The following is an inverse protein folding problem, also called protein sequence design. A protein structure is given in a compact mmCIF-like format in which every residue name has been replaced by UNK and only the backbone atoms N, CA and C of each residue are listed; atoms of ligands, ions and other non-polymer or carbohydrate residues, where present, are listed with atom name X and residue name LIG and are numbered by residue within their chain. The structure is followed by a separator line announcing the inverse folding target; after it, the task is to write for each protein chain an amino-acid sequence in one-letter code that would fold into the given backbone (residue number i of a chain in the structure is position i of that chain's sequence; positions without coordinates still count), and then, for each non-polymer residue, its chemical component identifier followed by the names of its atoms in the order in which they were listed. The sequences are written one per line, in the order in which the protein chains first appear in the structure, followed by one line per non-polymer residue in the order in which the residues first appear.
data_IF_159572190692
#
_entry.id   IF_159572190692
#
_cell.length_a   1.000
_cell.length_b   1.000
_cell.length_c   1.000
_cell.angle_alpha   90.00
_cell.angle_beta   90.00
_cell.angle_gamma   90.00
#
_symmetry.space_group_name_H-M   'P 1'
#
loop_
_entity.id
_entity.type
_entity.pdbx_description
1 polymer ?
#
# COMPACT_ATOMS: atom_id res chain seq x y z
N UNK A 1 24.78 29.05 -41.61
CA UNK A 1 23.51 29.24 -40.49
C UNK A 1 23.72 29.38 -39.29
N UNK A 2 23.49 30.94 -38.71
CA UNK A 2 23.65 31.36 -36.99
C UNK A 2 22.74 30.26 -36.21
N UNK A 3 22.82 29.51 -35.69
CA UNK A 3 21.86 29.11 -34.58
C UNK A 3 21.83 30.38 -33.60
N UNK A 4 20.65 30.98 -33.46
CA UNK A 4 20.10 31.61 -32.52
C UNK A 4 19.11 30.87 -31.60
N UNK A 5 19.70 31.12 -30.15
CA UNK A 5 19.03 30.84 -29.15
C UNK A 5 17.42 31.03 -29.17
N UNK A 6 16.60 30.53 -29.39
CA UNK A 6 14.60 30.75 -29.11
C UNK A 6 14.69 32.02 -28.05
N UNK A 7 15.63 31.90 -26.84
CA UNK A 7 15.38 33.10 -26.09
C UNK A 7 15.80 34.44 -26.41
N UNK A 8 16.66 34.26 -27.32
CA UNK A 8 17.63 35.33 -27.84
C UNK A 8 16.51 36.03 -28.81
N UNK A 9 16.14 35.46 -29.52
CA UNK A 9 15.18 35.69 -30.71
C UNK A 9 13.61 36.46 -29.65
N UNK A 10 13.54 35.74 -29.10
CA UNK A 10 12.12 36.32 -28.29
C UNK A 10 12.58 37.47 -27.07
N UNK A 11 13.64 37.98 -26.94
CA UNK A 11 14.01 39.12 -26.14
C UNK A 11 13.59 38.65 -25.14
N UNK A 12 13.70 37.35 -24.36
CA UNK A 12 13.19 36.97 -23.08
C UNK A 12 14.22 37.23 -21.85
N UNK A 13 14.11 38.57 -20.81
CA UNK A 13 14.83 39.03 -20.49
C UNK A 13 15.59 37.44 -19.35
N UNK A 14 16.97 37.63 -19.02
CA UNK A 14 17.49 36.82 -18.24
C UNK A 14 17.41 37.06 -16.65
N UNK A 15 16.79 38.00 -16.50
CA UNK A 15 16.48 38.27 -15.02
C UNK A 15 15.18 37.98 -14.92
N UNK A 16 15.01 37.31 -13.78
CA UNK A 16 13.58 36.78 -13.38
C UNK A 16 12.49 37.93 -13.35
N UNK A 17 11.33 37.78 -14.17
CA UNK A 17 10.32 39.45 -14.00
C UNK A 17 9.39 39.46 -14.94
N UNK A 18 8.44 39.65 -14.78
CA UNK A 18 7.09 39.58 -16.05
C UNK A 18 7.14 39.78 -17.52
N UNK A 19 7.59 38.79 -17.98
CA UNK A 19 7.92 39.11 -19.44
C UNK A 19 6.34 39.05 -20.07
N UNK A 20 6.41 39.76 -21.13
CA UNK A 20 4.94 39.79 -22.24
C UNK A 20 5.23 39.34 -23.69
N UNK A 21 4.91 38.69 -24.31
CA UNK A 21 5.41 37.91 -25.70
C UNK A 21 5.10 39.22 -26.69
N UNK A 22 5.43 39.77 -27.56
CA UNK A 22 4.95 40.14 -28.77
C UNK A 22 4.49 39.31 -29.54
N UNK A 23 3.33 39.58 -30.02
CA UNK A 23 2.77 38.06 -30.78
C UNK A 23 2.60 38.50 -32.38
N UNK A 24 2.94 39.92 -33.02
CA UNK A 24 2.71 40.20 -34.18
C UNK A 24 4.63 39.94 -35.02
N UNK A 25 5.42 39.30 -33.97
CA UNK A 25 6.60 38.78 -34.39
C UNK A 25 6.48 37.54 -34.44
N UNK A 26 5.58 36.48 -34.51
CA UNK A 26 5.27 34.89 -33.77
C UNK A 26 4.28 34.58 -34.64
N UNK A 27 3.65 35.07 -35.80
CA UNK A 27 2.19 34.84 -36.26
C UNK A 27 2.54 33.63 -37.12
N UNK A 28 3.61 32.97 -37.15
CA UNK A 28 4.12 31.81 -37.92
C UNK A 28 4.17 30.41 -37.01
N UNK A 29 3.99 30.99 -35.71
CA UNK A 29 4.48 29.48 -34.38
C UNK A 29 3.53 29.74 -33.45
N UNK A 30 3.78 28.62 -32.86
CA UNK A 30 2.84 28.12 -31.76
C UNK A 30 3.41 28.27 -30.73
N UNK A 31 3.81 28.57 -29.42
CA UNK A 31 4.29 28.90 -28.37
C UNK A 31 4.39 28.46 -27.11
N UNK A 32 4.95 27.38 -27.00
CA UNK A 32 4.58 26.67 -25.75
C UNK A 32 5.55 27.13 -24.46
N UNK A 33 4.93 27.33 -23.37
CA UNK A 33 5.99 27.65 -22.11
C UNK A 33 6.27 26.59 -20.95
N UNK A 34 6.84 25.50 -21.44
CA UNK A 34 7.05 24.79 -20.26
C UNK A 34 6.80 25.26 -18.56
N UNK A 35 5.98 24.60 -18.35
CA UNK A 35 5.52 24.68 -16.84
C UNK A 35 6.30 24.06 -15.94
N UNK A 36 7.06 24.98 -14.56
CA UNK A 36 7.53 23.88 -13.56
C UNK A 36 6.43 23.92 -12.51
N UNK A 37 5.28 24.51 -12.62
CA UNK A 37 4.32 24.14 -11.55
C UNK A 37 3.02 23.07 -11.96
N UNK A 38 2.57 22.44 -11.11
CA UNK A 38 1.58 21.33 -10.78
C UNK A 38 -0.02 21.59 -11.59
N UNK A 39 0.26 22.77 -10.69
CA UNK A 39 -1.07 23.78 -10.17
C UNK A 39 -1.29 24.89 -11.20
N UNK A 40 -0.72 24.91 -12.45
CA UNK A 40 -1.01 25.64 -13.20
C UNK A 40 -2.39 24.95 -14.14
N UNK A 41 -3.51 25.59 -13.77
CA UNK A 41 -4.81 25.27 -14.96
C UNK A 41 -4.72 25.32 -16.48
N UNK A 42 -5.01 24.67 -17.01
CA UNK A 42 -4.90 24.27 -18.56
C UNK A 42 -5.93 24.79 -18.65
N UNK A 43 -6.22 25.64 -19.70
CA UNK A 43 -7.35 26.45 -20.50
C UNK A 43 -7.92 25.40 -21.38
N UNK A 44 -9.30 25.32 -21.27
CA UNK A 44 -10.18 24.62 -22.29
C UNK A 44 -9.79 25.12 -23.74
N UNK A 45 -9.84 23.88 -24.82
CA UNK A 45 -9.47 24.37 -26.13
C UNK A 45 -8.09 24.74 -26.40
N UNK A 46 -7.03 24.64 -25.91
CA UNK A 46 -5.48 24.65 -25.87
C UNK A 46 -4.63 23.04 -25.91
N UNK A 47 -3.42 23.13 -26.85
CA UNK A 47 -2.88 22.53 -26.85
C UNK A 47 -1.70 22.02 -25.80
N UNK A 48 -2.05 20.94 -25.43
CA UNK A 48 -0.41 20.46 -24.50
C UNK A 48 0.32 19.29 -25.19
N UNK A 49 2.05 20.31 -25.03
CA UNK A 49 2.84 19.58 -25.26
C UNK A 49 3.68 19.26 -24.24
N UNK A 50 4.34 17.67 -24.09
CA UNK A 50 5.20 16.97 -23.71
C UNK A 50 6.12 16.06 -23.92
N UNK A 51 7.22 16.24 -23.39
CA UNK A 51 8.08 15.51 -24.04
C UNK A 51 8.19 14.13 -24.02
N UNK A 52 8.28 13.05 -25.25
CA UNK A 52 8.47 12.06 -24.63
C UNK A 52 9.44 10.80 -24.51
N UNK A 53 10.22 11.97 -24.73
CA UNK A 53 11.72 10.98 -24.08
C UNK A 53 12.72 10.13 -25.07
N UNK A 54 12.76 10.50 -26.24
CA UNK A 54 14.09 10.29 -27.01
C UNK A 54 15.11 11.41 -26.74
N UNK A 55 16.09 10.47 -26.46
CA UNK A 55 17.17 10.92 -25.62
C UNK A 55 18.30 11.57 -26.49
N UNK A 56 18.55 13.51 -25.97
CA UNK A 56 19.77 14.09 -26.53
C UNK A 56 20.56 14.52 -25.21
N UNK A 57 21.74 14.73 -25.22
CA UNK A 57 22.71 14.76 -24.13
C UNK A 57 23.24 16.32 -23.54
N UNK A 58 23.51 16.24 -22.47
CA UNK A 58 23.76 17.17 -21.46
C UNK A 58 23.80 18.90 -21.56
N UNK A 59 23.07 19.68 -20.82
CA UNK A 59 24.52 20.09 -19.60
C UNK A 59 23.88 20.92 -18.47
N UNK A 60 25.11 21.49 -17.42
CA UNK A 60 24.78 21.58 -16.33
C UNK A 60 23.78 22.92 -15.89
N UNK A 61 23.20 23.44 -14.97
CA UNK A 61 23.63 24.31 -13.51
C UNK A 61 21.76 25.07 -12.52
N UNK A 62 22.04 24.11 -11.65
CA UNK A 62 21.97 25.61 -10.55
C UNK A 62 20.91 26.20 -10.64
N UNK A 63 19.87 26.09 -9.32
CA UNK A 63 19.43 26.52 -8.33
C UNK A 63 18.37 27.84 -7.90
N UNK A 64 17.95 28.51 -7.18
CA UNK A 64 18.10 28.03 -5.66
C UNK A 64 16.51 28.32 -5.15
N UNK A 65 16.70 28.18 -3.09
CA UNK A 65 16.23 28.82 -2.33
C UNK A 65 15.56 30.47 -2.33
N UNK A 66 14.63 30.70 -2.38
CA UNK A 66 14.04 31.53 -0.79
C UNK A 66 12.50 31.58 -0.76
N UNK A 67 12.19 31.73 0.47
CA UNK A 67 11.45 32.62 1.30
C UNK A 67 10.29 33.54 0.98
N UNK A 68 9.74 33.65 1.57
CA UNK A 68 8.60 35.22 2.11
C UNK A 68 7.61 34.64 3.04
N UNK A 69 7.66 35.44 4.07
CA UNK A 69 7.14 35.37 5.13
C UNK A 69 5.79 36.38 4.99
N UNK A 70 4.98 36.87 5.79
CA UNK A 70 3.87 37.32 6.22
C UNK A 70 2.18 36.96 5.93
N UNK A 71 1.62 37.20 6.31
CA UNK A 71 1.07 37.83 8.11
C UNK A 71 -0.57 37.96 7.91
N UNK A 72 -1.22 37.65 9.39
CA UNK A 72 -2.37 37.67 9.97
C UNK A 72 -3.73 36.92 9.41
N UNK A 73 -4.11 35.99 10.11
CA UNK A 73 -5.02 36.33 11.26
C UNK A 73 -6.46 36.68 10.79
N UNK A 74 -7.28 36.11 11.14
CA UNK A 74 -8.45 36.12 11.98
C UNK A 74 -9.05 34.19 12.14
N UNK A 75 -9.72 34.01 13.64
CA UNK A 75 -9.84 32.95 13.75
C UNK A 75 -10.96 32.49 13.93
N UNK A 76 -11.58 31.08 14.10
CA UNK A 76 -12.66 30.78 14.98
C UNK A 76 -12.53 29.46 15.81
N UNK A 77 -12.54 29.42 16.59
CA UNK A 77 -13.58 28.30 17.95
C UNK A 77 -12.85 26.81 17.81
N UNK A 78 -12.52 25.94 18.66
CA UNK A 78 -12.41 24.74 18.70
C UNK A 78 -13.67 24.12 19.16
N UNK A 79 -13.98 22.98 19.52
CA UNK A 79 -14.89 22.06 20.04
C UNK A 79 -14.13 20.92 20.57
N UNK A 80 -13.92 20.80 21.41
CA UNK A 80 -13.29 19.16 22.47
C UNK A 80 -14.36 18.74 22.41
N UNK A 81 -14.25 17.27 21.54
CA UNK A 81 -14.71 15.85 22.16
C UNK A 81 -13.81 15.05 22.08
N UNK A 82 -13.56 14.45 23.71
CA UNK A 82 -12.73 13.60 23.96
C UNK A 82 -13.39 12.10 23.88
N UNK A 83 -11.95 11.58 22.92
CA UNK A 83 -12.55 9.89 22.84
C UNK A 83 -13.00 9.05 23.81
N UNK A 84 -13.88 8.37 24.15
CA UNK A 84 -13.91 7.01 25.06
C UNK A 84 -13.30 6.22 24.31
N UNK A 85 -12.67 5.23 25.64
CA UNK A 85 -12.05 3.72 24.59
C UNK A 85 -13.08 3.00 24.22
N UNK A 86 -12.71 1.97 23.20
CA UNK A 86 -13.20 0.82 22.54
C UNK A 86 -13.31 -0.17 23.65
N UNK A 87 -14.49 -0.56 24.11
CA UNK A 87 -14.37 -2.19 24.74
C UNK A 87 -14.27 -3.38 24.03
N UNK A 88 -14.32 -4.45 24.64
CA UNK A 88 -13.85 -5.70 24.06
C UNK A 88 -14.94 -6.47 23.16
N UNK A 89 -14.67 -6.88 22.08
CA UNK A 89 -15.35 -7.63 21.42
C UNK A 89 -16.18 -8.59 21.78
N UNK A 90 -16.80 -9.41 21.86
CA UNK A 90 -17.68 -11.06 22.16
C UNK A 90 -17.01 -11.92 21.62
N UNK A 91 -16.59 -12.95 22.75
CA UNK A 91 -16.30 -14.17 22.08
C UNK A 91 -16.85 -14.86 20.96
N UNK A 92 -16.55 -15.57 20.50
CA UNK A 92 -16.79 -15.98 18.89
C UNK A 92 -16.98 -17.64 19.70
N UNK A 93 -18.65 -18.17 19.77
CA UNK A 93 -18.82 -19.26 19.99
C UNK A 93 -18.65 -20.68 18.89
N UNK A 94 -17.99 -22.10 19.24
CA UNK A 94 -17.54 -22.79 18.03
C UNK A 94 -19.40 -23.27 17.15
N UNK A 95 -18.64 -23.70 16.03
CA UNK A 95 -19.67 -24.14 14.68
C UNK A 95 -20.50 -24.55 15.70
N UNK A 96 -22.16 -24.61 14.97
CA UNK A 96 -22.98 -25.59 15.01
C UNK A 96 -22.62 -26.89 14.07
N UNK A 97 -22.51 -28.05 14.57
CA UNK A 97 -22.58 -29.03 13.82
C UNK A 97 -23.35 -29.46 12.58
N UNK A 98 -22.83 -29.48 11.45
CA UNK A 98 -23.29 -29.12 9.75
C UNK A 98 -24.81 -30.50 9.98
N UNK A 99 -25.98 -30.33 9.49
CA UNK A 99 -26.50 -30.72 8.56
C UNK A 99 -26.28 -31.65 7.69
N UNK A 100 -26.24 -32.90 7.17
CA UNK A 100 -25.60 -33.95 6.54
C UNK A 100 -25.60 -33.38 4.77
N UNK A 101 -25.17 -32.79 4.37
CA UNK A 101 -24.61 -32.59 3.15
C UNK A 101 -23.56 -31.40 2.84
N UNK A 102 -23.11 -31.02 3.47
CA UNK A 102 -21.99 -30.06 2.72
C UNK A 102 -20.56 -30.73 1.96
N UNK A 103 -20.67 -30.24 0.23
CA UNK A 103 -19.67 -30.32 -0.31
C UNK A 103 -18.28 -30.30 0.51
N UNK A 104 -17.21 -31.33 0.21
CA UNK A 104 -15.98 -30.82 0.85
C UNK A 104 -15.21 -29.64 -0.03
N UNK A 105 -15.84 -29.14 -1.03
CA UNK A 105 -15.03 -27.82 -1.90
C UNK A 105 -14.93 -26.72 -1.16
N UNK A 106 -13.62 -25.93 -0.99
CA UNK A 106 -13.37 -25.00 -0.64
C UNK A 106 -13.34 -24.10 -1.73
N UNK A 107 -14.11 -22.49 -1.79
CA UNK A 107 -14.20 -21.80 -2.28
C UNK A 107 -13.82 -20.03 -1.75
N UNK A 108 -12.77 -19.75 -2.32
CA UNK A 108 -11.94 -18.15 -1.84
C UNK A 108 -11.51 -17.45 -2.87
N UNK A 109 -12.14 -16.53 -2.61
CA UNK A 109 -12.31 -15.32 -3.44
C UNK A 109 -11.33 -14.35 -3.14
N UNK A 110 -10.11 -13.90 -3.74
CA UNK A 110 -9.10 -12.57 -3.17
C UNK A 110 -9.80 -11.56 -4.33
N UNK A 111 -10.17 -10.56 -3.33
CA UNK A 111 -10.14 -8.93 -3.72
C UNK A 111 -9.15 -8.14 -3.75
N UNK A 112 -8.56 -7.46 -4.80
CA UNK A 112 -7.16 -6.44 -4.31
C UNK A 112 -7.59 -5.25 -4.91
N UNK A 113 -7.44 -4.48 -4.29
CA UNK A 113 -7.75 -2.87 -4.41
C UNK A 113 -6.44 -2.85 -4.97
N UNK A 114 -6.74 -1.91 -6.71
CA UNK A 114 -5.61 -2.18 -7.49
C UNK A 114 -5.03 -0.47 -7.74
N UNK A 115 -5.89 0.22 -6.89
CA UNK A 115 -5.67 2.02 -6.93
C UNK A 115 -3.82 2.36 -6.46
N UNK A 116 -3.78 3.78 -6.41
CA UNK A 116 -1.98 4.25 -6.63
C UNK A 116 -1.87 3.72 -5.02
N UNK A 117 -2.03 3.44 -4.03
CA UNK A 117 -1.96 3.49 -2.27
C UNK A 117 -1.34 2.04 -2.16
N UNK A 118 -2.12 0.99 -3.17
CA UNK A 118 -1.82 -0.24 -3.18
C UNK A 118 -1.16 -0.81 -3.95
N UNK A 119 -0.15 -0.61 -5.24
CA UNK A 119 0.33 -0.65 -5.95
C UNK A 119 1.54 -1.67 -5.50
N UNK A 120 2.24 -1.01 -4.31
CA UNK A 120 3.34 -1.79 -3.93
C UNK A 120 2.92 -3.00 -3.31
N UNK A 121 1.58 -3.33 -2.47
CA UNK A 121 1.34 -4.74 -2.37
C UNK A 121 1.33 -5.36 -3.69
N UNK A 122 0.27 -4.81 -4.58
CA UNK A 122 0.23 -5.84 -5.58
C UNK A 122 1.80 -6.09 -6.10
N UNK A 123 2.63 -5.44 -6.13
CA UNK A 123 4.30 -6.02 -6.30
C UNK A 123 4.65 -6.89 -5.36
N UNK A 124 4.77 -7.15 -4.25
CA UNK A 124 4.62 -8.19 -3.29
C UNK A 124 4.29 -9.39 -3.62
N UNK A 125 2.60 -9.33 -3.68
CA UNK A 125 1.82 -10.55 -4.22
C UNK A 125 2.58 -10.86 -5.75
N UNK A 126 2.94 -10.15 -6.73
CA UNK A 126 3.63 -10.45 -8.07
C UNK A 126 4.75 -11.46 -7.69
N UNK A 127 5.82 -11.08 -7.02
CA UNK A 127 6.70 -11.81 -6.82
C UNK A 127 6.89 -12.78 -6.37
N UNK A 128 5.36 -13.30 -5.62
CA UNK A 128 5.56 -14.90 -4.92
C UNK A 128 4.36 -15.27 -5.48
N UNK A 129 3.28 -15.11 -6.41
CA UNK A 129 2.12 -15.62 -6.91
C UNK A 129 2.39 -17.02 -7.33
N UNK A 130 3.29 -17.34 -7.95
CA UNK A 130 3.15 -18.59 -8.65
C UNK A 130 3.95 -19.71 -7.10
N UNK A 131 4.07 -19.08 -6.66
CA UNK A 131 4.69 -20.17 -5.93
C UNK A 131 3.58 -20.60 -5.07
N UNK A 132 2.84 -19.11 -3.96
CA UNK A 132 1.67 -19.28 -3.46
C UNK A 132 0.51 -20.04 -3.81
N UNK A 133 0.40 -19.75 -4.84
CA UNK A 133 -0.93 -20.87 -5.67
C UNK A 133 -0.57 -21.98 -5.82
N UNK A 134 0.75 -22.56 -6.30
CA UNK A 134 0.91 -23.47 -6.30
C UNK A 134 1.27 -24.83 -4.58
N UNK A 135 1.45 -23.81 -3.72
CA UNK A 135 1.40 -24.36 -2.20
C UNK A 135 0.07 -24.08 -2.19
N UNK A 136 -0.81 -23.25 -1.95
CA UNK A 136 -2.13 -23.64 -2.09
C UNK A 136 -3.07 -24.72 -2.23
N UNK A 137 -2.99 -25.09 -3.50
CA UNK A 137 -3.32 -26.30 -4.11
C UNK A 137 -2.81 -27.54 -3.69
N UNK A 138 -1.66 -27.95 -3.46
CA UNK A 138 -0.62 -28.74 -3.13
C UNK A 138 -1.41 -29.37 -1.33
N UNK A 139 -1.88 -27.83 -0.59
CA UNK A 139 -2.07 -28.09 0.93
C UNK A 139 -3.18 -28.30 1.07
N UNK A 140 -4.59 -27.74 0.25
CA UNK A 140 -5.61 -27.53 0.32
C UNK A 140 -6.43 -28.34 -0.58
N UNK A 141 -6.58 -29.53 -0.70
CA UNK A 141 -7.52 -30.43 -1.44
C UNK A 141 -8.89 -29.67 -1.66
N UNK A 142 -9.87 -29.97 -2.86
CA UNK A 142 -10.95 -29.83 -3.60
C UNK A 142 -11.12 -27.67 -3.50
N UNK A 143 -9.88 -27.39 -3.14
CA UNK A 143 -9.90 -25.87 -3.35
C UNK A 143 -10.22 -25.33 -4.61
N UNK A 144 -10.90 -24.00 -4.76
CA UNK A 144 -10.98 -23.16 -6.04
C UNK A 144 -10.88 -22.19 -5.20
N UNK A 145 -10.15 -21.20 -6.50
CA UNK A 145 -10.07 -19.91 -6.28
C UNK A 145 -10.66 -19.14 -7.29
N UNK A 146 -10.98 -18.07 -6.98
CA UNK A 146 -11.24 -16.63 -7.89
C UNK A 146 -10.22 -15.52 -7.23
N UNK A 147 -10.17 -14.55 -8.47
CA UNK A 147 -9.44 -13.04 -8.01
C UNK A 147 -10.52 -12.30 -8.88
N UNK A 148 -10.65 -10.43 -7.94
CA UNK A 148 -11.14 -9.74 -8.44
C UNK A 148 -9.83 -8.43 -8.25
N UNK A 149 -9.73 -7.96 -9.10
CA UNK A 149 -9.02 -7.05 -8.90
C UNK A 149 -10.23 -5.37 -9.16
N UNK A 150 -9.89 -4.41 -8.68
CA UNK A 150 -11.20 -3.53 -8.56
C UNK A 150 -9.93 -1.96 -8.21
N UNK A 151 -10.48 -1.23 -8.84
CA UNK A 151 -10.28 0.67 -8.67
C UNK A 151 -11.64 1.60 -8.64
N UNK A 152 -12.16 2.47 -8.97
CA UNK A 152 -13.19 3.08 -8.33
C UNK A 152 -13.80 3.38 -10.12
N UNK A 153 -15.15 3.70 -9.87
CA UNK A 153 -15.96 4.08 -11.08
C UNK A 153 -15.55 4.52 -12.22
N UNK A 154 -14.63 5.49 -11.86
CA UNK A 154 -13.89 6.71 -12.96
C UNK A 154 -12.82 5.55 -13.41
N UNK A 155 -12.78 5.02 -13.23
CA UNK A 155 -11.51 3.94 -13.90
C UNK A 155 -12.13 2.89 -14.81
N UNK A 156 -13.42 3.02 -14.85
CA UNK A 156 -13.90 2.24 -16.13
C UNK A 156 -13.61 2.95 -17.87
N UNK A 157 -13.35 3.73 -17.70
CA UNK A 157 -13.05 4.34 -18.90
C UNK A 157 -11.81 4.41 -19.32
N UNK A 158 -10.64 4.43 -18.21
CA UNK A 158 -9.20 4.37 -18.57
C UNK A 158 -9.20 2.97 -18.75
N UNK A 159 -8.96 1.93 -17.51
CA UNK A 159 -8.63 0.99 -17.36
C UNK A 159 -9.95 -0.08 -17.37
N UNK A 160 -10.23 0.15 -15.88
CA UNK A 160 -11.42 -0.85 -15.44
C UNK A 160 -11.94 -0.82 -13.97
N UNK A 161 -13.27 -0.65 -13.81
CA UNK A 161 -13.85 -0.73 -12.21
C UNK A 161 -13.56 -1.86 -11.61
N UNK A 162 -13.61 -3.07 -12.35
CA UNK A 162 -13.66 -3.99 -11.55
C UNK A 162 -12.93 -5.30 -12.86
N UNK A 163 -12.01 -6.29 -12.65
CA UNK A 163 -11.64 -7.15 -13.38
C UNK A 163 -11.58 -8.58 -12.66
N UNK A 164 -12.28 -9.66 -13.07
CA UNK A 164 -12.12 -11.22 -12.32
C UNK A 164 -12.16 -12.27 -13.30
N UNK A 165 -11.44 -13.33 -12.53
CA UNK A 165 -11.29 -14.72 -12.77
C UNK A 165 -12.26 -15.37 -11.91
N UNK A 166 -13.18 -16.09 -12.50
CA UNK A 166 -13.72 -17.03 -11.99
C UNK A 166 -12.87 -17.94 -10.79
N UNK A 167 -13.75 -19.44 -10.31
CA UNK A 167 -13.46 -19.92 -9.42
C UNK A 167 -12.89 -21.07 -10.26
N UNK A 168 -11.29 -21.48 -10.72
CA UNK A 168 -10.45 -22.22 -11.15
C UNK A 168 -9.87 -23.04 -10.20
N UNK A 169 -9.34 -24.38 -10.50
CA UNK A 169 -7.96 -24.54 -10.07
C UNK A 169 -6.49 -24.50 -10.92
N UNK A 170 -7.03 -23.44 -12.35
CA UNK A 170 -5.35 -23.30 -13.41
C UNK A 170 -4.04 -22.70 -12.76
N UNK A 171 -3.54 -23.53 -11.97
CA UNK A 171 -2.25 -22.45 -11.58
C UNK A 171 -2.14 -21.15 -12.35
N UNK A 172 -1.70 -21.80 -13.53
CA UNK A 172 -1.72 -20.52 -14.97
C UNK A 172 -2.31 -19.40 -15.52
N UNK A 173 -3.41 -20.02 -15.37
CA UNK A 173 -5.00 -18.74 -15.31
C UNK A 173 -4.64 -17.66 -14.17
N UNK A 174 -4.33 -18.14 -13.36
CA UNK A 174 -4.68 -17.19 -12.02
C UNK A 174 -3.51 -16.53 -11.71
N UNK A 175 -1.93 -17.20 -12.09
CA UNK A 175 -0.85 -16.46 -11.90
C UNK A 175 -0.67 -15.16 -13.23
N UNK A 176 -1.38 -15.97 -14.55
CA UNK A 176 -1.51 -14.60 -15.61
C UNK A 176 -2.46 -13.40 -15.42
N UNK A 177 -3.52 -14.19 -14.69
CA UNK A 177 -4.53 -12.72 -14.62
C UNK A 177 -4.03 -11.68 -13.27
N UNK A 178 -3.11 -12.52 -12.36
CA UNK A 178 -2.18 -11.72 -11.12
C UNK A 178 -1.25 -10.66 -11.77
N UNK A 179 0.02 -11.24 -12.65
CA UNK A 179 0.46 -10.76 -13.21
C UNK A 179 0.14 -9.40 -14.11
N UNK A 180 -0.52 -9.85 -15.18
CA UNK A 180 -0.99 -8.59 -16.34
C UNK A 180 -1.96 -7.79 -15.97
N UNK A 181 -3.18 -8.14 -14.75
CA UNK A 181 -3.77 -7.24 -14.07
C UNK A 181 -3.48 -5.36 -14.25
N UNK A 182 -3.87 -4.46 -14.62
CA UNK A 182 -3.62 -3.38 -14.82
C UNK A 182 -3.67 -2.84 -13.46
N UNK A 183 -2.85 -1.88 -13.17
CA UNK A 183 -3.12 -0.93 -12.19
C UNK A 183 -4.27 0.39 -12.57
N UNK A 184 -5.06 0.91 -11.51
CA UNK A 184 -5.97 1.40 -11.75
C UNK A 184 -5.20 2.60 -10.58
N UNK A 185 -6.20 3.96 -10.48
CA UNK A 185 -6.14 5.28 -10.62
C UNK A 185 -6.81 5.77 -9.11
N UNK A 186 -7.95 5.32 -8.67
CA UNK A 186 -8.72 5.77 -7.80
C UNK A 186 -9.25 7.09 -7.75
N UNK A 187 -9.07 7.87 -8.34
CA UNK A 187 -9.24 9.30 -8.42
C UNK A 187 -9.76 10.37 -7.51
N UNK A 188 -10.22 9.95 -6.17
CA UNK A 188 -10.92 9.75 -4.94
C UNK A 188 -10.75 8.72 -3.67
N UNK A 189 -10.95 9.47 -2.55
CA UNK A 189 -10.39 8.06 -1.76
C UNK A 189 -11.12 6.83 -1.25
N UNK A 190 -12.78 7.00 -1.88
CA UNK A 190 -13.42 6.14 -2.21
C UNK A 190 -13.15 4.92 -3.30
N UNK A 191 -13.40 3.87 -2.80
CA UNK A 191 -13.33 2.74 -4.29
C UNK A 191 -14.32 1.94 -4.67
N UNK A 192 -14.41 1.53 -5.03
CA UNK A 192 -15.74 0.39 -5.80
C UNK A 192 -15.69 -0.87 -5.16
N UNK A 193 -15.73 -1.00 -3.87
CA UNK A 193 -15.94 -2.01 -3.15
C UNK A 193 -17.21 -3.15 -2.77
N UNK A 194 -18.55 -2.04 -2.53
CA UNK A 194 -19.69 -2.60 -2.57
C UNK A 194 -20.51 -2.94 -4.59
N UNK A 195 -19.05 -2.29 -5.40
CA UNK A 195 -19.77 -3.18 -6.84
C UNK A 195 -18.91 -4.96 -6.60
N UNK A 196 -17.95 -5.12 -5.78
CA UNK A 196 -17.16 -5.87 -5.90
C UNK A 196 -17.76 -6.95 -5.15
N UNK A 197 -18.73 -6.63 -4.05
CA UNK A 197 -19.40 -7.61 -2.91
C UNK A 197 -20.56 -7.75 -4.06
N UNK A 198 -21.39 -7.02 -4.59
CA UNK A 198 -22.15 -7.47 -5.82
C UNK A 198 -21.96 -8.59 -6.75
N UNK A 199 -21.07 -7.85 -7.38
CA UNK A 199 -20.42 -9.02 -8.53
C UNK A 199 -19.94 -10.40 -7.77
N UNK A 200 -19.67 -10.54 -6.71
CA UNK A 200 -18.69 -11.59 -6.06
C UNK A 200 -20.18 -12.44 -5.62
N UNK A 201 -21.67 -11.72 -5.43
CA UNK A 201 -22.72 -12.48 -4.97
C UNK A 201 -23.63 -13.21 -6.43
N UNK A 202 -22.92 -11.98 -7.58
CA UNK A 202 -24.05 -12.25 -8.87
C UNK A 202 -23.72 -12.65 -9.69
N UNK A 203 -22.26 -12.84 -10.31
CA UNK A 203 -21.17 -13.43 -11.35
C UNK A 203 -20.23 -14.46 -11.06
N UNK A 204 -19.81 -14.52 -9.84
CA UNK A 204 -19.08 -15.59 -9.88
C UNK A 204 -19.54 -17.09 -9.36
N UNK A 205 -19.20 -18.18 -9.94
CA UNK A 205 -20.03 -19.52 -10.32
C UNK A 205 -19.72 -20.28 -8.95
N UNK A 206 -20.36 -20.08 -7.77
CA UNK A 206 -20.08 -20.71 -6.35
C UNK A 206 -20.93 -22.18 -6.84
N UNK A 207 -20.05 -23.25 -6.19
CA UNK A 207 -20.72 -24.62 -6.08
C UNK A 207 -21.62 -24.58 -5.01
N UNK A 208 -23.19 -25.39 -5.38
CA UNK A 208 -23.87 -25.39 -3.95
C UNK A 208 -23.26 -26.05 -2.66
N UNK A 209 -23.46 -25.25 -1.82
CA UNK A 209 -22.79 -26.11 -0.27
C UNK A 209 -21.58 -26.44 -0.14
N UNK A 210 -20.73 -25.76 -1.08
CA UNK A 210 -19.09 -25.49 -0.66
C UNK A 210 -19.28 -24.83 0.59
N UNK A 211 -17.69 -24.45 1.02
CA UNK A 211 -17.41 -23.57 1.96
C UNK A 211 -16.62 -22.64 1.29
N UNK A 212 -17.25 -20.86 1.65
CA UNK A 212 -17.43 -19.87 1.13
C UNK A 212 -16.59 -18.78 1.88
N UNK A 213 -15.28 -18.04 0.98
CA UNK A 213 -14.86 -17.06 2.08
C UNK A 213 -14.22 -15.96 0.68
N UNK A 214 -14.66 -14.84 1.40
CA UNK A 214 -13.79 -13.64 0.48
C UNK A 214 -12.65 -13.36 1.59
N UNK A 215 -11.72 -12.30 0.81
CA UNK A 215 -10.05 -12.08 1.44
C UNK A 215 -10.59 -11.03 0.70
N UNK A 216 -11.02 -9.26 1.14
CA UNK A 216 -11.35 -8.41 0.59
C UNK A 216 -9.73 -7.46 1.34
N UNK A 217 -9.19 -6.96 -0.01
CA UNK A 217 -7.33 -6.34 0.30
C UNK A 217 -7.92 -5.25 -0.03
N UNK A 218 -7.88 -3.97 0.87
CA UNK A 218 -7.62 -2.34 0.40
C UNK A 218 -7.63 -1.98 1.53
N UNK A 219 -7.31 -0.34 1.42
CA UNK A 219 -7.12 0.71 2.53
C UNK A 219 -7.99 1.12 2.50
N UNK A 220 -8.75 1.75 1.76
CA UNK A 220 -10.06 2.61 1.56
C UNK A 220 -11.26 1.79 1.73
N UNK A 221 -12.52 2.98 1.82
CA UNK A 221 -13.90 2.59 2.40
C UNK A 221 -14.51 2.79 0.37
N UNK A 222 -16.15 2.04 0.78
CA UNK A 222 -16.66 2.07 -0.45
C UNK A 222 -17.32 3.69 -0.58
N UNK A 223 -17.96 3.69 -1.91
CA UNK A 223 -18.20 4.72 -2.47
C UNK A 223 -20.16 4.21 -1.05
N UNK A 224 -20.71 5.25 -1.24
CA UNK A 224 -22.26 5.71 -0.65
C UNK A 224 -23.38 5.33 -2.14
N UNK A 225 -24.37 4.86 -1.59
CA UNK A 225 -25.56 4.80 -2.56
C UNK A 225 -25.53 6.30 -3.36
N UNK A 226 -25.42 7.13 -2.35
CA UNK A 226 -25.89 8.58 -3.05
C UNK A 226 -24.69 9.11 -4.39
N UNK A 227 -23.61 8.22 -4.22
CA UNK A 227 -22.80 8.57 -5.16
C UNK A 227 -23.26 8.65 -6.80
N UNK A 228 -22.25 9.70 -7.87
CA UNK A 228 -23.20 9.87 -8.70
C UNK A 228 -22.75 8.55 -10.18
N UNK A 229 -21.55 7.87 -9.98
CA UNK A 229 -21.56 6.62 -10.65
C UNK A 229 -21.89 5.51 -10.03
N UNK A 230 -22.45 5.50 -8.59
CA UNK A 230 -23.27 4.32 -8.39
C UNK A 230 -24.61 4.50 -8.80
N UNK A 231 -24.36 4.49 -10.12
CA UNK A 231 -26.01 4.07 -11.13
C UNK A 231 -27.33 3.32 -10.29
N UNK A 232 -26.28 1.88 -9.68
CA UNK A 232 -27.23 1.05 -9.33
C UNK A 232 -27.62 1.45 -7.67
N UNK A 233 -26.81 2.19 -6.84
CA UNK A 233 -27.41 2.48 -5.76
C UNK A 233 -27.18 1.41 -4.91
N UNK A 234 -25.87 1.30 -4.84
CA UNK A 234 -25.33 -0.57 -4.24
C UNK A 234 -25.38 -0.17 -3.14
N UNK A 235 -25.29 -0.84 -1.74
CA UNK A 235 -25.23 -0.75 -0.53
C UNK A 235 -24.14 -1.78 0.10
N UNK A 236 -23.15 -1.31 0.08
CA UNK A 236 -22.18 -2.25 1.06
C UNK A 236 -22.70 -3.54 1.54
N UNK A 237 -23.35 -2.87 2.88
CA UNK A 237 -23.63 -3.19 4.38
C UNK A 237 -25.00 -4.42 3.85
N UNK A 238 -25.84 -4.37 2.66
CA UNK A 238 -26.97 -5.04 2.41
C UNK A 238 -26.70 -6.24 1.29
N UNK A 239 -25.19 -6.05 0.37
CA UNK A 239 -24.72 -7.03 -0.14
C UNK A 239 -23.69 -7.81 0.80
N UNK A 240 -23.09 -7.44 1.85
CA UNK A 240 -22.48 -7.91 3.07
C UNK A 240 -23.85 -9.05 3.48
N UNK A 241 -24.84 -8.72 3.84
CA UNK A 241 -25.79 -9.24 4.58
C UNK A 241 -26.22 -10.48 3.85
N UNK A 242 -26.70 -10.40 2.71
CA UNK A 242 -26.73 -10.93 1.54
C UNK A 242 -26.26 -12.06 1.17
N UNK A 243 -24.42 -11.80 0.86
CA UNK A 243 -23.72 -13.06 0.95
C UNK A 243 -23.76 -13.59 2.39
N UNK A 244 -23.71 -13.12 3.23
CA UNK A 244 -24.09 -14.16 4.69
C UNK A 244 -25.28 -15.00 4.38
N UNK A 245 -26.38 -14.18 4.63
CA UNK A 245 -27.72 -14.65 4.71
C UNK A 245 -28.21 -16.18 3.96
N UNK A 246 -27.93 -15.53 2.37
CA UNK A 246 -28.31 -16.54 1.60
C UNK A 246 -27.02 -17.57 0.77
N UNK A 247 -25.69 -16.69 1.26
CA UNK A 247 -24.36 -17.43 0.47
C UNK A 247 -23.57 -18.27 1.75
N UNK A 248 -23.55 -17.84 2.88
CA UNK A 248 -22.99 -18.65 3.79
C UNK A 248 -21.52 -18.15 3.55
N UNK A 249 -21.59 -16.81 3.20
CA UNK A 249 -20.02 -16.24 2.86
C UNK A 249 -19.58 -15.86 4.05
N UNK A 250 -18.47 -15.81 4.51
CA UNK A 250 -17.40 -15.40 5.26
C UNK A 250 -16.59 -14.42 4.80
N UNK A 251 -16.47 -13.29 5.43
CA UNK A 251 -15.33 -12.09 4.72
C UNK A 251 -14.15 -11.96 5.63
N UNK A 252 -13.12 -12.37 5.32
CA UNK A 252 -11.39 -12.05 5.99
C UNK A 252 -11.48 -10.04 5.10
N UNK A 253 -11.93 -9.29 6.07
CA UNK A 253 -11.43 -8.55 5.67
C UNK A 253 -10.13 -7.33 6.19
N UNK A 254 -9.14 -7.64 5.09
CA UNK A 254 -7.96 -7.41 5.31
C UNK A 254 -7.38 -5.71 4.97
N UNK A 255 -7.70 -4.93 5.93
CA UNK A 255 -7.24 -3.63 5.94
C UNK A 255 -5.63 -3.39 5.65
N UNK A 256 -5.36 -2.31 4.92
CA UNK A 256 -4.08 -1.91 4.62
C UNK A 256 -3.50 -0.71 5.21
N UNK A 257 -2.46 -0.39 5.44
CA UNK A 257 -2.01 0.89 5.39
C UNK A 257 -2.56 1.40 7.19
N UNK A 258 -3.61 1.07 7.60
CA UNK A 258 -4.10 1.34 8.80
C UNK A 258 -4.74 2.53 9.25
N UNK A 259 -5.37 3.36 8.12
CA UNK A 259 -5.93 4.41 8.24
C UNK A 259 -7.59 4.52 8.79
N UNK A 260 -7.43 5.28 9.64
CA UNK A 260 -8.65 5.05 10.57
C UNK A 260 -9.99 5.16 10.14
N UNK A 261 -10.13 5.90 9.37
CA UNK A 261 -11.59 6.85 8.13
C UNK A 261 -11.61 5.54 7.52
N UNK A 262 -11.27 4.71 7.21
CA UNK A 262 -11.61 3.14 7.01
C UNK A 262 -12.01 1.79 7.81
N UNK A 263 -11.56 1.86 9.36
CA UNK A 263 -11.75 0.79 9.91
C UNK A 263 -12.99 0.45 10.31
N UNK A 264 -14.01 1.76 9.92
CA UNK A 264 -15.82 1.57 10.79
C UNK A 264 -15.83 0.63 9.29
N UNK A 265 -15.84 0.49 8.21
CA UNK A 265 -15.83 0.01 6.68
C UNK A 265 -15.05 -2.16 6.96
N UNK A 266 -14.22 -2.19 7.50
CA UNK A 266 -13.49 -3.25 7.84
C UNK A 266 -14.23 -3.99 8.52
N UNK A 267 -14.30 -3.53 9.47
CA UNK A 267 -14.52 -4.30 10.74
C UNK A 267 -16.15 -4.17 11.18
N UNK A 268 -17.00 -4.03 10.69
CA UNK A 268 -18.42 -3.91 10.47
C UNK A 268 -18.74 -5.03 9.16
N UNK A 269 -17.85 -5.01 7.85
CA UNK A 269 -17.58 -6.05 6.73
C UNK A 269 -17.37 -7.69 7.00
N UNK A 270 -16.64 -7.41 7.93
CA UNK A 270 -16.63 -8.44 8.92
C UNK A 270 -17.68 -9.29 10.50
N UNK A 271 -18.15 -8.04 10.69
CA UNK A 271 -18.65 -8.47 11.66
C UNK A 271 -19.96 -9.06 11.22
N UNK A 272 -20.85 -8.60 9.73
CA UNK A 272 -21.79 -8.49 9.27
C UNK A 272 -21.94 -10.06 8.80
N UNK A 273 -20.45 -10.46 8.34
CA UNK A 273 -20.63 -11.53 7.57
C UNK A 273 -19.94 -12.91 8.28
N UNK A 274 -19.87 -12.35 9.90
CA UNK A 274 -18.88 -13.06 10.44
C UNK A 274 -17.68 -13.99 10.63
N UNK A 275 -17.25 -13.08 9.63
CA UNK A 275 -15.42 -13.03 9.41
C UNK A 275 -14.65 -12.20 10.08
N UNK A 276 -13.47 -11.77 9.48
CA UNK A 276 -12.94 -11.13 10.20
C UNK A 276 -11.49 -9.97 9.96
N UNK A 277 -11.77 -8.97 10.71
CA UNK A 277 -11.00 -8.06 10.57
C UNK A 277 -8.95 -8.10 10.86
N UNK A 278 -8.64 -7.98 9.57
CA UNK A 278 -6.64 -8.24 9.96
C UNK A 278 -6.24 -6.81 9.03
N UNK A 279 -5.24 -6.25 9.79
CA UNK A 279 -4.56 -4.92 9.64
C UNK A 279 -3.14 -5.73 9.25
N UNK A 280 -2.77 -5.25 7.99
CA UNK A 280 -1.63 -5.46 6.98
C UNK A 280 -1.12 -4.48 6.95
N UNK A 281 -0.19 -3.61 8.36
CA UNK A 281 0.77 -3.02 8.17
C UNK A 281 1.86 -2.85 7.68
N UNK A 282 2.46 -4.45 6.83
CA UNK A 282 3.47 -4.04 6.30
C UNK A 282 3.21 -5.10 5.01
N UNK A 283 3.40 -4.54 3.65
CA UNK A 283 3.12 -5.08 2.34
C UNK A 283 4.14 -6.45 2.18
N UNK A 284 4.93 -6.48 2.80
CA UNK A 284 5.37 -7.74 2.87
C UNK A 284 5.03 -9.08 3.13
N UNK A 285 4.33 -8.82 4.16
CA UNK A 285 3.39 -9.93 4.87
C UNK A 285 2.63 -10.14 4.19
N UNK A 286 1.65 -9.93 3.08
CA UNK A 286 0.54 -10.09 2.15
C UNK A 286 0.64 -11.43 2.06
N UNK A 287 1.78 -12.34 1.58
CA UNK A 287 1.63 -13.64 0.96
C UNK A 287 1.42 -14.50 2.37
N UNK A 288 1.82 -14.12 3.39
CA UNK A 288 1.65 -14.72 4.77
C UNK A 288 0.54 -14.80 5.40
N UNK A 289 -0.43 -13.42 5.07
CA UNK A 289 -1.87 -12.96 5.03
C UNK A 289 -2.40 -14.23 4.55
N UNK A 290 -2.36 -14.28 2.90
CA UNK A 290 -3.21 -15.33 2.04
C UNK A 290 -2.67 -16.63 2.12
N UNK A 291 -1.99 -16.91 2.94
CA UNK A 291 -1.70 -18.28 3.07
C UNK A 291 -1.92 -18.75 4.23
N UNK A 292 -2.43 -18.00 5.52
CA UNK A 292 -2.61 -18.40 6.96
C UNK A 292 -4.13 -18.28 6.68
N UNK A 293 -5.02 -17.51 5.51
CA UNK A 293 -6.08 -17.65 5.37
C UNK A 293 -6.61 -18.49 4.86
N UNK A 294 -6.14 -18.77 4.03
CA UNK A 294 -6.22 -20.52 3.20
C UNK A 294 -5.94 -21.51 4.33
N UNK A 295 -5.17 -21.71 5.14
CA UNK A 295 -4.66 -22.81 6.02
C UNK A 295 -5.56 -22.85 7.19
N UNK A 296 -6.38 -21.41 7.42
CA UNK A 296 -7.17 -21.44 8.83
C UNK A 296 -9.04 -22.07 7.80
N UNK A 297 -8.82 -21.54 6.40
CA UNK A 297 -10.26 -22.07 5.83
C UNK A 297 -10.05 -24.37 5.96
N UNK A 298 -8.94 -24.36 5.88
CA UNK A 298 -8.67 -26.18 5.69
C UNK A 298 -8.99 -26.37 6.74
N UNK A 299 -8.12 -25.86 8.26
CA UNK A 299 -7.97 -26.76 9.47
C UNK A 299 -7.45 -25.40 10.53
N UNK A 300 -7.65 -25.84 11.75
CA UNK A 300 -6.99 -25.15 12.66
C UNK A 300 -5.40 -25.47 13.14
N UNK A 301 -5.09 -26.90 12.49
CA UNK A 301 -3.86 -28.05 12.98
C UNK A 301 -2.65 -27.44 11.75
N UNK A 302 -3.26 -26.95 10.35
CA UNK A 302 -3.13 -26.28 9.16
C UNK A 302 -2.25 -25.01 9.69
N UNK A 303 -3.02 -24.13 9.89
CA UNK A 303 -2.95 -22.92 10.30
C UNK A 303 -1.76 -22.42 11.40
N UNK A 304 -1.85 -23.93 12.73
CA UNK A 304 -1.12 -23.93 13.47
C UNK A 304 0.75 -24.21 13.23
N UNK A 305 0.41 -25.33 12.27
CA UNK A 305 1.59 -25.88 11.64
C UNK A 305 2.36 -24.37 10.76
N UNK A 306 1.89 -23.94 10.08
CA UNK A 306 2.15 -22.56 8.96
C UNK A 306 2.70 -21.30 10.27
N UNK A 307 2.29 -21.35 11.56
CA UNK A 307 2.39 -20.18 12.74
C UNK A 307 3.74 -20.61 13.15
N UNK A 308 4.18 -22.32 13.06
CA UNK A 308 5.17 -22.30 13.44
C UNK A 308 6.26 -22.54 12.68
N UNK A 309 5.82 -22.83 11.48
CA UNK A 309 6.94 -22.23 9.94
C UNK A 309 7.44 -21.15 10.18
N UNK A 310 6.91 -20.25 10.12
CA UNK A 310 6.88 -18.49 10.05
C UNK A 310 7.76 -18.35 11.58
N UNK A 311 7.62 -18.64 12.66
CA UNK A 311 8.05 -18.57 13.75
C UNK A 311 9.47 -19.09 13.84
N UNK A 312 9.55 -20.22 12.70
CA UNK A 312 11.41 -21.03 12.77
C UNK A 312 11.74 -20.11 11.73
N UNK A 313 11.20 -19.09 10.70
CA UNK A 313 12.21 -17.96 9.97
C UNK A 313 13.33 -17.44 10.18
N UNK A 314 14.39 -17.77 9.64
CA UNK A 314 15.63 -16.74 10.71
C UNK A 314 15.45 -15.74 9.96
N UNK A 315 16.39 -14.66 10.13
CA UNK A 315 16.74 -13.05 9.83
C UNK A 315 15.61 -12.10 9.69
N UNK A 316 15.31 -11.97 10.59
CA UNK A 316 13.96 -10.24 10.73
C UNK A 316 13.04 -10.57 9.86
N UNK A 317 12.70 -11.91 8.91
CA UNK A 317 11.39 -12.08 8.40
C UNK A 317 10.60 -12.69 8.89
N UNK A 318 11.01 -13.06 10.46
CA UNK A 318 9.94 -14.11 11.34
C UNK A 318 8.66 -13.25 12.03
N UNK A 319 8.81 -14.26 12.80
CA UNK A 319 7.54 -13.71 13.57
C UNK A 319 7.15 -12.16 14.14
N UNK A 320 7.00 -11.40 13.34
CA UNK A 320 7.20 -9.91 13.70
C UNK A 320 5.36 -9.71 14.22
N UNK A 321 5.47 -8.55 14.92
CA UNK A 321 4.39 -7.88 15.70
C UNK A 321 2.67 -8.13 14.85
N UNK A 322 2.88 -7.80 13.34
CA UNK A 322 1.72 -8.20 12.53
C UNK A 322 1.24 -9.27 12.72
N UNK A 323 2.21 -10.42 12.31
CA UNK A 323 2.02 -11.81 11.79
C UNK A 323 1.66 -12.55 13.14
N UNK A 324 1.67 -11.71 14.66
CA UNK A 324 1.44 -11.84 15.78
C UNK A 324 -0.10 -12.08 15.90
N UNK A 325 -0.11 -10.34 15.42
CA UNK A 325 -1.73 -10.54 15.43
C UNK A 325 -2.90 -10.78 14.85
N UNK A 326 -2.10 -11.59 13.34
CA UNK A 326 -2.82 -11.54 12.41
C UNK A 326 -3.45 -13.68 12.93
N UNK A 327 -2.13 -14.36 13.14
CA UNK A 327 -2.54 -15.91 13.54
C UNK A 327 -3.08 -15.74 15.22
N UNK A 328 -3.09 -14.70 16.21
CA UNK A 328 -3.56 -14.54 17.21
C UNK A 328 -5.05 -14.26 17.12
N UNK A 329 -5.46 -13.76 15.89
CA UNK A 329 -6.87 -13.37 15.05
C UNK A 329 -7.60 -14.17 14.64
N UNK A 330 -6.37 -15.15 14.22
CA UNK A 330 -7.50 -16.26 13.32
C UNK A 330 -7.69 -17.65 14.02
N UNK A 331 -6.43 -17.44 14.64
CA UNK A 331 -7.10 -18.86 15.71
C UNK A 331 -8.13 -18.58 16.44
N UNK A 332 -8.63 -17.40 16.94
CA UNK A 332 -9.49 -16.71 18.10
C UNK A 332 -8.89 -16.80 19.10
N UNK A 333 -7.98 -16.14 19.52
CA UNK A 333 -7.40 -15.89 21.00
C UNK A 333 -7.49 -14.59 21.22
N UNK A 334 -7.92 -14.54 22.66
CA UNK A 334 -8.34 -13.04 23.42
C UNK A 334 -7.65 -12.31 23.71
N UNK A 335 -6.47 -13.46 24.16
CA UNK A 335 -4.93 -12.56 24.35
C UNK A 335 -4.12 -12.71 23.69
N UNK A 336 -3.40 -11.58 23.39
CA UNK A 336 -2.17 -11.86 22.19
C UNK A 336 -1.06 -12.66 22.71
N UNK A 337 -0.32 -13.36 22.15
CA UNK A 337 0.76 -13.99 22.52
C UNK A 337 1.96 -13.55 22.12
N UNK A 338 2.03 -11.83 21.69
CA UNK A 338 2.84 -11.01 21.83
C UNK A 338 3.29 -10.53 22.89
N UNK A 339 4.84 -10.75 23.34
CA UNK A 339 5.11 -10.07 24.24
C UNK A 339 6.17 -8.52 24.69
N UNK A 340 5.38 -7.77 24.59
CA UNK A 340 5.88 -6.32 24.36
C UNK A 340 7.52 -6.47 25.29
N UNK A 341 8.43 -6.30 24.34
CA UNK A 341 9.76 -5.81 25.52
C UNK A 341 10.06 -4.38 25.44
N UNK A 342 9.27 -3.81 26.35
CA UNK A 342 9.56 -2.30 26.80
C UNK A 342 11.13 -1.97 26.88
N UNK A 343 11.59 -1.34 25.86
CA UNK A 343 12.98 -0.80 25.84
C UNK A 343 12.75 0.52 26.49
N UNK A 344 13.13 1.00 27.56
CA UNK A 344 12.71 2.21 28.40
C UNK A 344 12.86 3.73 27.70
N UNK A 345 13.65 3.78 26.95
CA UNK A 345 13.45 5.47 25.85
C UNK A 345 12.59 5.31 24.91
N UNK A 346 12.38 4.33 23.94
CA UNK A 346 11.93 4.27 22.86
C UNK A 346 10.67 4.13 22.55
N UNK A 347 9.56 5.54 22.11
CA UNK A 347 8.21 4.25 21.74
C UNK A 347 8.41 4.62 20.48
N UNK A 348 7.42 3.12 20.47
CA UNK A 348 7.38 2.76 18.62
C UNK A 348 6.20 3.19 18.03
N UNK A 349 6.20 3.69 16.78
CA UNK A 349 5.55 4.45 15.90
C UNK A 349 4.51 3.64 15.05
N UNK A 350 3.97 3.72 14.67
CA UNK A 350 2.89 3.11 14.06
C UNK A 350 3.24 2.33 12.91
N UNK A 351 3.47 1.04 12.55
CA UNK A 351 3.69 0.05 11.43
C UNK A 351 3.85 0.79 10.56
N UNK A 352 2.40 1.41 10.09
CA UNK A 352 1.54 1.49 8.54
C UNK A 352 2.25 2.45 8.20
N UNK A 353 2.96 3.44 8.71
CA UNK A 353 3.51 5.00 8.43
C UNK A 353 4.98 4.47 7.27
N UNK A 354 5.71 3.15 7.21
CA UNK A 354 6.54 3.21 6.66
C UNK A 354 6.18 1.56 5.89
N UNK A 355 6.37 1.33 4.80
CA UNK A 355 6.64 -0.12 3.79
C UNK A 355 7.68 -0.04 3.83
N UNK A 356 8.75 -1.34 4.38
CA UNK A 356 9.92 -1.97 4.02
C UNK A 356 9.47 -2.90 2.44
N UNK A 357 10.71 -2.10 1.86
CA UNK A 357 10.85 -3.18 0.21
C UNK A 357 11.99 -3.49 0.21
N UNK A 358 12.22 -4.53 -0.18
CA UNK A 358 13.60 -5.30 -0.69
C UNK A 358 13.84 -5.08 -1.57
N UNK A 359 15.14 -4.70 -1.26
CA UNK A 359 15.80 -4.30 -3.12
C UNK A 359 17.13 -5.80 -3.64
N UNK A 360 16.41 -6.08 -4.20
CA UNK A 360 17.17 -7.38 -5.12
C UNK A 360 18.55 -7.14 -5.89
N UNK A 361 18.66 -5.81 -6.32
CA UNK A 361 19.45 -5.47 -7.46
C UNK A 361 20.33 -4.29 -6.81
N UNK A 362 21.73 -3.89 -7.53
CA UNK A 362 22.15 -2.28 -7.14
C UNK A 362 21.19 -1.56 -7.95
N UNK A 363 20.75 -0.28 -7.49
CA UNK A 363 19.79 0.06 -8.39
C UNK A 363 19.65 1.62 -7.25
N UNK A 364 19.83 3.03 -8.02
CA UNK A 364 19.60 3.88 -7.76
C UNK A 364 18.08 4.67 -7.01
N UNK A 365 18.03 4.74 -5.86
CA UNK A 365 16.26 5.30 -5.64
C UNK A 365 15.28 5.59 -6.86
N UNK A 366 15.83 6.81 -7.52
CA UNK A 366 14.55 7.25 -8.56
C UNK A 366 14.24 6.06 -9.21
N UNK A 367 15.02 5.31 -9.86
CA UNK A 367 14.99 4.19 -10.63
C UNK A 367 14.05 2.72 -9.98
N UNK A 368 14.64 2.40 -8.65
CA UNK A 368 13.96 1.85 -7.76
C UNK A 368 12.17 2.57 -7.36
N UNK A 369 12.29 3.10 -7.22
CA UNK A 369 10.87 3.62 -6.82
C UNK A 369 9.98 3.56 -8.00
N UNK A 370 10.65 4.34 -9.30
CA UNK A 370 9.73 4.31 -10.65
C UNK A 370 9.38 2.58 -10.69
N UNK A 371 10.70 1.55 -10.40
CA UNK A 371 9.63 -0.03 -10.65
C UNK A 371 9.11 -0.68 -9.68
N UNK A 372 9.33 0.22 -8.68
CA UNK A 372 7.95 -0.66 -7.49
C UNK A 372 6.38 0.17 -7.53
N UNK A 373 6.81 1.51 -8.79
CA UNK A 373 5.25 2.12 -8.48
C UNK A 373 4.94 2.89 -7.44
N UNK A 374 5.96 2.98 -6.71
CA UNK A 374 5.87 4.19 -5.59
C UNK A 374 5.56 5.49 -6.18
N UNK A 375 4.93 6.57 -5.48
CA UNK A 375 4.90 8.13 -5.45
C UNK A 375 6.28 8.51 -4.74
N UNK A 376 6.88 9.02 -5.20
CA UNK A 376 8.21 9.30 -5.32
C UNK A 376 7.76 11.32 -4.79
N UNK A 377 8.24 11.20 -3.51
CA UNK A 377 8.52 12.81 -2.81
C UNK A 377 9.92 12.69 -2.12
N UNK A 378 10.69 13.63 -2.55
CA UNK A 378 11.76 14.01 -2.07
C UNK A 378 12.02 14.09 -0.77
N UNK A 379 13.02 13.09 0.13
CA UNK A 379 12.74 13.48 1.68
C UNK A 379 11.62 11.80 1.96
N UNK A 380 11.40 11.24 1.66
CA UNK A 380 10.37 10.26 2.01
C UNK A 380 11.10 8.78 1.76
N UNK A 381 12.07 8.51 1.23
CA UNK A 381 12.80 7.07 0.99
C UNK A 381 14.12 7.61 2.24
N UNK A 382 14.06 5.66 2.74
CA UNK A 382 15.59 5.65 3.65
C UNK A 382 16.11 4.62 3.30
N UNK A 383 17.46 4.26 2.66
CA UNK A 383 18.32 3.69 2.78
C UNK A 383 18.33 2.76 3.90
N UNK A 384 18.76 1.09 4.03
CA UNK A 384 19.73 0.70 4.76
C UNK A 384 21.34 1.13 4.82
N UNK A 385 21.31 1.33 6.17
CA UNK A 385 22.41 2.27 6.46
C UNK A 385 23.49 0.20 6.64
N UNK A 386 24.10 0.10 5.67
CA UNK A 386 25.22 -1.26 5.66
C UNK A 386 26.80 -0.73 5.71
N UNK A 387 27.00 0.31 5.83
CA UNK A 387 28.53 0.77 5.78
C UNK A 387 29.08 1.88 6.32
N UNK A 388 30.09 2.17 6.31
CA UNK A 388 30.44 3.50 7.99
C UNK A 388 30.22 4.45 7.06
N UNK A 389 29.40 6.09 7.67
CA UNK A 389 29.91 6.88 6.95
C UNK A 389 28.84 8.06 7.84
N UNK A 390 29.54 9.29 7.19
CA UNK A 390 29.11 10.58 8.37
C UNK A 390 27.69 10.73 8.05
N UNK A 391 26.79 10.44 8.95
CA UNK A 391 25.50 10.63 8.88
C UNK A 391 25.14 12.52 9.94
N UNK A 392 24.06 13.11 9.01
CA UNK A 392 24.06 14.32 9.92
C UNK A 392 23.03 13.98 11.05
N UNK A 393 22.82 14.84 11.48
CA UNK A 393 21.42 14.80 13.17
C UNK A 393 20.33 15.64 12.51
N UNK A 394 20.60 16.47 10.83
CA UNK A 394 19.57 16.70 9.76
C UNK A 394 18.18 15.91 9.49
N UNK A 395 18.87 14.61 9.79
CA UNK A 395 18.28 13.41 8.86
C UNK A 395 17.51 13.05 9.61
N UNK A 396 16.16 12.52 9.20
CA UNK A 396 15.60 11.27 10.09
C UNK A 396 16.22 10.13 10.09
N UNK A 397 15.95 9.38 11.31
CA UNK A 397 16.62 8.01 11.41
C UNK A 397 15.54 6.96 11.52
N UNK A 398 15.59 6.12 11.23
CA UNK A 398 14.31 5.17 11.50
C UNK A 398 15.20 3.82 11.70
N UNK A 399 15.03 3.26 12.98
CA UNK A 399 15.09 2.16 13.94
C UNK A 399 14.12 1.14 13.61
N UNK A 400 14.66 0.03 13.10
CA UNK A 400 13.62 -1.13 13.18
C UNK A 400 14.19 -2.26 13.95
N UNK A 401 13.27 -2.69 14.52
CA UNK A 401 13.55 -4.07 15.80
C UNK A 401 13.83 -5.65 14.84
N UNK A 402 14.93 -6.30 14.68
CA UNK A 402 15.04 -7.19 13.90
C UNK A 402 13.70 -8.54 14.33
N UNK A 403 13.74 -8.15 15.30
CA UNK A 403 12.67 -9.53 15.94
C UNK A 403 11.26 -8.93 15.65
N UNK A 404 10.64 -8.12 16.75
CA UNK A 404 9.56 -7.21 16.57
C UNK A 404 9.00 -6.48 15.63
N UNK A 405 9.79 -6.15 14.61
CA UNK A 405 9.87 -5.28 13.19
C UNK A 405 9.27 -3.90 13.98
N UNK A 406 8.59 -3.64 15.34
CA UNK A 406 8.66 -2.66 15.66
C UNK A 406 9.55 -1.36 15.03
N UNK A 407 9.43 0.01 14.79
CA UNK A 407 9.71 1.03 14.09
C UNK A 407 9.97 2.31 14.95
N UNK A 408 11.22 2.68 15.31
CA UNK A 408 11.28 3.68 15.98
C UNK A 408 11.92 4.83 15.63
N UNK A 409 11.69 6.19 15.74
CA UNK A 409 12.13 7.47 14.96
C UNK A 409 12.48 8.58 15.74
N UNK A 410 13.02 9.91 15.70
CA UNK A 410 13.40 11.01 16.38
C UNK A 410 14.72 11.05 16.93
N UNK A 411 14.73 12.32 17.77
CA UNK A 411 16.19 12.59 18.17
C UNK A 411 16.88 11.41 19.14
N UNK A 412 15.97 10.53 19.72
CA UNK A 412 16.41 9.17 20.58
C UNK A 412 17.38 8.71 19.21
N UNK A 413 16.51 8.22 18.48
CA UNK A 413 17.32 7.33 17.51
C UNK A 413 18.75 7.96 16.77
N UNK A 414 18.76 9.02 16.33
CA UNK A 414 20.01 9.74 15.87
C UNK A 414 20.95 9.90 17.05
N UNK A 415 20.39 10.11 18.54
CA UNK A 415 21.17 9.78 18.90
C UNK A 415 22.36 8.48 19.76
N UNK A 416 21.06 7.41 19.47
CA UNK A 416 21.39 5.84 19.20
C UNK A 416 22.31 5.30 18.99
N UNK A 417 22.55 5.96 17.45
CA UNK A 417 23.52 5.89 16.00
C UNK A 417 24.77 6.57 16.15
N UNK A 418 24.37 7.74 17.20
CA UNK A 418 25.56 8.58 16.80
C UNK A 418 25.73 9.84 15.98
N UNK A 419 24.32 10.11 14.82
CA UNK A 419 24.19 10.72 13.83
C UNK A 419 24.33 12.39 14.32
N UNK A 420 25.18 13.08 13.67
CA UNK A 420 25.61 14.31 13.92
C UNK A 420 27.27 14.65 15.05
N UNK A 421 27.57 13.09 14.77
CA UNK A 421 29.11 13.24 15.14
C UNK A 421 30.23 13.41 14.62
N UNK A 422 31.52 13.95 15.19
CA UNK A 422 32.65 14.17 14.26
C UNK A 422 33.03 12.97 13.57
N UNK A 423 32.95 11.92 13.74
CA UNK A 423 33.45 10.71 12.92
C UNK A 423 32.20 9.91 12.33
N UNK A 424 32.55 8.61 11.24
CA UNK A 424 31.93 7.80 10.84
C UNK A 424 30.85 6.82 11.51
N UNK A 425 30.12 6.28 11.86
CA UNK A 425 29.18 5.59 12.44
C UNK A 425 29.13 3.91 12.03
N UNK A 426 29.69 3.13 12.91
CA UNK A 426 29.27 2.08 12.08
C UNK A 426 28.47 1.42 11.98
N UNK A 427 28.16 0.54 11.16
CA UNK A 427 27.06 -0.76 11.58
C UNK A 427 27.17 -1.76 12.21
N UNK A 428 28.73 -2.06 12.68
CA UNK A 428 28.37 -3.07 13.24
C UNK A 428 28.00 -2.64 15.10
N UNK A 429 27.63 -1.77 15.46
CA UNK A 429 27.60 -1.38 17.04
C UNK A 429 26.20 -1.71 16.93
N UNK A 430 25.88 -1.93 16.37
CA UNK A 430 23.46 -1.97 16.04
C UNK A 430 23.03 -3.40 16.10
N UNK A 431 23.58 -4.55 16.32
CA UNK A 431 23.02 -5.78 15.77
C UNK A 431 22.37 -5.93 16.15
N UNK A 432 21.69 -5.24 17.08
CA UNK A 432 19.62 -5.94 17.74
C UNK A 432 19.00 -4.89 15.90
N UNK A 433 19.41 -3.52 15.33
CA UNK A 433 18.69 -3.59 14.68
C UNK A 433 18.93 -3.28 13.75
N UNK A 434 18.00 -2.83 12.46
CA UNK A 434 18.09 -2.08 11.03
C UNK A 434 18.17 -0.70 11.34
N UNK A 435 19.19 -0.48 10.72
CA UNK A 435 19.00 1.20 10.44
C UNK A 435 18.81 1.74 9.20
N UNK A 436 17.97 2.78 8.94
CA UNK A 436 16.90 3.15 7.57
C UNK A 436 17.39 4.81 7.97
N UNK A 437 18.42 5.47 7.01
CA UNK A 437 18.55 6.65 6.98
C UNK A 437 17.86 7.03 6.07
N UNK A 438 17.37 8.75 6.11
CA UNK A 438 16.45 9.45 5.45
C UNK A 438 17.58 10.21 4.34
N UNK A 439 16.95 9.44 2.66
CA UNK A 439 17.85 10.23 1.74
C UNK A 439 17.18 11.38 1.31
N UNK A 440 17.66 12.45 0.53
CA UNK A 440 17.59 13.74 -0.02
C UNK A 440 18.02 13.71 -1.45
N UNK A 441 18.87 12.28 -2.01
CA UNK A 441 19.26 12.38 -2.99
C UNK A 441 18.67 11.43 -3.70
N UNK A 442 18.24 11.49 -5.09
CA UNK A 442 17.46 10.41 -5.76
C UNK A 442 18.73 9.62 -6.64
N UNK A 443 20.00 10.13 -6.98
CA UNK A 443 20.70 9.44 -7.49
C UNK A 443 21.24 8.36 -6.50
N UNK A 444 21.25 8.58 -4.95
CA UNK A 444 21.75 7.25 -3.93
C UNK A 444 21.34 6.01 -4.52
N UNK A 445 22.50 5.09 -4.74
CA UNK A 445 22.10 4.02 -4.72
C UNK A 445 22.01 2.91 -3.61
N UNK A 446 20.84 2.62 -3.92
CA UNK A 446 20.87 1.25 -2.80
C UNK A 446 21.39 -0.25 -3.39
N UNK A 447 21.91 -1.02 -2.42
CA UNK A 447 22.84 -2.34 -2.46
C UNK A 447 22.04 -3.52 -2.33
N UNK A 448 21.68 -4.14 -3.17
CA UNK A 448 21.05 -5.54 -3.26
C UNK A 448 21.57 -6.32 -1.52
N UNK A 449 20.40 -6.98 -1.49
CA UNK A 449 20.11 -7.61 -0.56
C UNK A 449 19.76 -6.41 1.06
N UNK A 450 19.31 -5.43 0.96
CA UNK A 450 19.21 -4.42 1.63
C UNK A 450 17.62 -3.98 1.85
N UNK A 451 16.93 -3.32 2.75
CA UNK A 451 15.80 -2.61 2.16
C UNK A 451 15.94 -1.33 2.22
N UNK A 452 14.93 -0.90 1.38
CA UNK A 452 14.68 0.47 1.01
C UNK A 452 13.10 0.61 2.23
N UNK A 453 12.91 1.48 3.15
CA UNK A 453 11.94 1.96 3.89
C UNK A 453 11.47 3.20 3.36
N UNK A 454 10.16 3.29 2.97
CA UNK A 454 9.41 4.23 2.45
C UNK A 454 8.29 5.04 3.10
N UNK A 455 8.41 6.56 3.17
CA UNK A 455 7.25 6.91 4.41
C UNK A 455 5.84 6.92 3.32
N UNK A 456 4.59 6.01 3.60
CA UNK A 456 3.24 5.84 2.90
C UNK A 456 2.98 7.65 2.73
N UNK A 457 2.38 8.21 1.76
CA UNK A 457 1.73 9.33 1.31
C UNK A 457 0.44 9.30 1.97
N UNK A 458 0.42 9.98 2.96
CA UNK A 458 -1.11 9.92 3.72
C UNK A 458 -2.44 10.98 2.57
N UNK A 459 -2.03 11.64 1.38
CA UNK A 459 -2.87 12.43 0.64
C UNK A 459 -2.65 11.45 -0.84
N UNK A 460 -2.52 9.99 -0.64
CA UNK A 460 -2.77 9.38 -1.82
C UNK A 460 -4.25 9.41 -2.01
#
# INVERSE_FOLDING_TARGET
MMYFKVRDVLEIPKKTGKFKLDREKLEDFDVFVQSTSYNRILVADSDFLYDTGEAEVKDDASAPSTSAETGNEDGEKGDDKKGEPAGPSPSKKPRPAASSGTSDVKEIVFSFDTTGSMYPCLTQVRRKVAETIRRVFQDIPNIRVAVFAHGDYEDKTTTYDTKWVDFTTDESKLCTFVNDVSATCGYDFEECYELVLRQVRTELSWTPNSQRSVVMIGDAPPHGPGYHLNTLKINWKDEAKQLYEDMNVHIYAVQALGNSSSTSFYSQLAKITCGWHLKLDQFASIVDFLTAICYREQSMEQLQAFEEEVKGRGKGSGMNRSLHALFDTLAGREISTYKETASCDLVPISPSRFQILDVDERVDIKTFVQRNSLIFRTGRGFYEFTKPEKISDKKEVVLVDKVSGDMYTGAEACRMIGAGGAGKVKPTDLEKWRVFVQSTSYNRVLMPNTGFLYEVDPDH
#
